data_IF_901516999765
#
_entry.id   IF_901516999765
#
_cell.length_a   1.000
_cell.length_b   1.000
_cell.length_c   1.000
_cell.angle_alpha   90.00
_cell.angle_beta   90.00
_cell.angle_gamma   90.00
#
_symmetry.space_group_name_H-M   'P 1'
#
loop_
_entity.id
_entity.type
_entity.pdbx_description
1 polymer ?
#
# COMPACT_ATOMS: atom_id res chain seq x y z
N UNK A 1 -28.75 -7.42 1.75
CA UNK A 1 -29.45 -7.09 2.74
C UNK A 1 -29.63 -7.50 3.27
N UNK A 2 -29.77 -7.19 4.93
CA UNK A 2 -29.52 -6.98 6.07
C UNK A 2 -30.61 -7.83 6.81
N UNK A 3 -30.81 -8.98 7.87
CA UNK A 3 -31.66 -9.50 8.20
C UNK A 3 -31.56 -9.26 9.76
N UNK A 4 -32.63 -9.29 10.59
CA UNK A 4 -32.35 -9.25 12.02
C UNK A 4 -32.79 -10.66 12.93
N UNK A 5 -31.59 -11.24 13.47
CA UNK A 5 -31.83 -12.20 14.39
C UNK A 5 -32.55 -12.03 15.47
N UNK A 6 -33.21 -13.33 15.72
CA UNK A 6 -33.95 -13.36 16.93
C UNK A 6 -33.51 -12.86 18.46
N UNK A 7 -32.10 -12.55 18.75
CA UNK A 7 -31.38 -11.75 19.53
C UNK A 7 -31.36 -10.24 19.35
N UNK A 8 -31.96 -9.54 18.39
CA UNK A 8 -31.60 -8.32 17.64
C UNK A 8 -30.43 -7.50 17.25
N UNK A 9 -29.46 -8.75 16.68
CA UNK A 9 -29.08 -8.11 16.12
C UNK A 9 -28.62 -8.24 14.46
N UNK A 10 -27.97 -7.56 13.68
CA UNK A 10 -28.12 -7.46 12.43
C UNK A 10 -27.35 -7.91 11.69
N UNK A 11 -27.19 -8.70 10.26
CA UNK A 11 -26.25 -9.42 9.85
C UNK A 11 -26.47 -9.56 8.28
N UNK A 12 -25.57 -9.53 7.37
CA UNK A 12 -26.23 -9.73 5.75
C UNK A 12 -26.40 -10.89 5.52
N UNK A 13 -27.69 -10.67 4.92
CA UNK A 13 -27.99 -12.29 4.18
C UNK A 13 -27.61 -12.84 3.39
N UNK A 14 -27.16 -14.07 3.04
CA UNK A 14 -27.05 -14.92 1.85
C UNK A 14 -27.83 -16.23 1.70
N UNK A 15 -27.83 -17.03 0.76
CA UNK A 15 -28.62 -17.86 0.03
C UNK A 15 -28.80 -19.08 1.18
N UNK A 16 -30.04 -19.28 1.53
CA UNK A 16 -30.69 -20.13 2.52
C UNK A 16 -31.44 -18.92 3.59
N UNK A 17 -30.65 -18.32 3.52
CA UNK A 17 -31.91 -16.89 4.64
C UNK A 17 -33.36 -16.58 4.46
N UNK A 18 -33.54 -17.26 3.17
CA UNK A 18 -35.13 -16.81 2.51
C UNK A 18 -35.33 -18.00 2.59
N UNK A 19 -34.98 -19.00 2.79
CA UNK A 19 -36.21 -20.48 3.01
C UNK A 19 -36.08 -21.41 1.64
N UNK A 20 -34.92 -20.63 1.07
CA UNK A 20 -34.39 -21.42 -0.10
C UNK A 20 -34.44 -23.01 0.02
N UNK A 21 -34.76 -24.37 -0.20
CA UNK A 21 -34.74 -25.46 0.01
C UNK A 21 -33.28 -25.84 -0.87
N UNK A 22 -32.56 -25.39 -1.30
CA UNK A 22 -31.43 -25.45 -1.97
C UNK A 22 -30.36 -24.30 -2.10
N UNK A 23 -29.22 -24.10 -1.83
CA UNK A 23 -28.75 -22.78 -1.53
C UNK A 23 -26.77 -23.33 -1.39
N UNK A 24 -26.28 -22.39 -2.72
CA UNK A 24 -25.05 -22.48 -1.91
C UNK A 24 -24.25 -21.68 -0.74
N UNK A 25 -25.47 -21.17 0.20
CA UNK A 25 -24.66 -20.32 1.26
C UNK A 25 -23.97 -18.96 1.61
N UNK A 26 -22.90 -18.96 1.93
CA UNK A 26 -21.96 -17.38 2.36
C UNK A 26 -21.24 -17.61 0.74
N UNK A 27 -21.32 -18.29 -0.28
CA UNK A 27 -20.48 -18.42 -1.70
C UNK A 27 -20.58 -17.31 -2.30
N UNK A 28 -21.99 -16.61 -2.13
CA UNK A 28 -22.01 -14.99 -2.61
C UNK A 28 -21.14 -13.81 -2.03
N UNK A 29 -20.50 -14.22 -0.53
CA UNK A 29 -19.74 -13.27 -0.12
C UNK A 29 -18.45 -13.30 -0.33
N UNK A 30 -17.97 -13.20 -1.92
CA UNK A 30 -16.46 -13.34 -2.09
C UNK A 30 -15.82 -12.40 -3.10
N UNK A 31 -16.58 -11.04 -2.56
CA UNK A 31 -16.19 -9.63 -3.35
C UNK A 31 -14.82 -9.25 -2.10
N UNK A 32 -14.24 -8.30 -3.25
CA UNK A 32 -13.00 -7.25 -2.43
C UNK A 32 -13.81 -6.20 -1.67
N UNK A 33 -15.29 -5.74 -2.21
CA UNK A 33 -15.65 -5.05 -1.37
C UNK A 33 -17.18 -5.90 -0.48
N UNK A 34 -17.46 -5.00 0.42
CA UNK A 34 -19.16 -5.42 1.07
C UNK A 34 -19.99 -4.75 0.34
N UNK A 35 -21.15 -5.09 0.20
CA UNK A 35 -22.44 -4.98 -0.59
C UNK A 35 -22.70 -3.45 -0.51
N UNK A 36 -22.35 -3.02 0.19
CA UNK A 36 -22.45 -1.10 0.42
C UNK A 36 -20.87 -0.68 -0.03
N UNK A 37 -20.27 -0.75 -0.46
CA UNK A 37 -19.15 -0.70 -1.39
C UNK A 37 -17.67 -0.40 -0.31
N UNK A 38 -18.13 -0.59 0.95
CA UNK A 38 -16.96 -0.48 2.21
C UNK A 38 -15.84 -1.42 1.70
N UNK A 39 -14.62 -1.37 1.28
CA UNK A 39 -13.69 -2.33 1.20
C UNK A 39 -13.24 -3.17 2.30
N UNK A 40 -13.12 -4.40 2.28
CA UNK A 40 -12.90 -5.30 2.57
C UNK A 40 -10.98 -5.20 3.23
N UNK A 41 -10.71 -5.77 3.97
CA UNK A 41 -9.20 -5.87 4.13
C UNK A 41 -8.27 -6.16 3.31
N UNK A 42 -9.04 -7.51 2.30
CA UNK A 42 -8.46 -8.07 1.00
C UNK A 42 -8.33 -7.10 0.15
N UNK A 43 -9.24 -6.03 -0.25
CA UNK A 43 -8.76 -4.63 -1.18
C UNK A 43 -7.49 -3.83 -0.78
N UNK A 44 -7.54 -3.76 0.74
CA UNK A 44 -6.48 -3.01 0.78
C UNK A 44 -4.66 -3.44 0.31
N UNK A 45 -4.89 -4.69 1.43
CA UNK A 45 -3.63 -5.61 0.58
C UNK A 45 -3.82 -5.57 -1.12
N UNK A 46 -4.75 -5.98 -1.63
CA UNK A 46 -4.82 -6.00 -3.21
C UNK A 46 -4.34 -5.01 -3.75
N UNK A 47 -4.80 -3.95 -2.77
CA UNK A 47 -3.99 -2.33 -3.85
C UNK A 47 -3.06 -1.94 -3.52
N UNK A 48 -1.84 -2.46 -2.56
CA UNK A 48 -0.73 -2.36 -1.94
C UNK A 48 -0.12 -3.15 -2.86
N UNK A 49 -0.64 -4.94 -3.29
CA UNK A 49 0.06 -5.53 -4.13
C UNK A 49 0.51 -5.03 -5.84
N UNK A 50 -0.42 -4.02 -6.43
CA UNK A 50 -1.09 -4.01 -7.48
C UNK A 50 -0.29 -2.22 -7.65
N UNK A 51 0.03 -1.67 -6.81
CA UNK A 51 0.47 -0.44 -6.74
C UNK A 51 1.59 -0.19 -7.73
N UNK A 52 1.64 0.45 -8.52
CA UNK A 52 2.41 0.88 -9.82
C UNK A 52 3.98 1.54 -9.16
N UNK A 53 4.14 2.05 -8.39
CA UNK A 53 4.63 2.74 -7.40
C UNK A 53 5.42 1.57 -6.66
N UNK A 54 6.13 1.30 -6.74
CA UNK A 54 6.97 -0.10 -5.87
C UNK A 54 8.36 0.26 -4.85
N UNK A 55 8.74 -0.04 -3.67
CA UNK A 55 9.68 -0.65 -3.28
C UNK A 55 10.89 -1.90 -2.91
N UNK A 56 12.22 -1.91 -3.45
CA UNK A 56 12.24 -3.33 -3.54
C UNK A 56 13.54 -3.02 -2.31
N UNK A 57 13.60 -3.48 -1.50
CA UNK A 57 14.50 -3.86 -0.16
C UNK A 57 15.38 -4.99 -0.21
N UNK A 58 15.72 -5.58 -1.00
CA UNK A 58 16.57 -6.71 -1.05
C UNK A 58 18.04 -6.79 -1.05
N UNK A 59 18.43 -6.97 0.28
CA UNK A 59 19.35 -6.86 0.96
C UNK A 59 20.04 -5.06 0.98
N UNK A 60 19.61 -4.46 0.98
CA UNK A 60 19.66 -3.31 0.72
C UNK A 60 19.51 -2.42 1.95
N UNK A 61 18.48 -2.31 3.09
CA UNK A 61 18.71 -1.53 4.64
C UNK A 61 20.14 -2.07 5.23
N UNK A 62 20.66 -2.92 5.45
CA UNK A 62 21.59 -3.52 5.79
C UNK A 62 22.95 -2.13 5.13
N UNK A 63 22.60 -2.11 3.68
CA UNK A 63 23.58 -1.81 2.79
C UNK A 63 23.61 -0.10 2.72
N UNK A 64 22.50 0.60 3.37
CA UNK A 64 22.05 1.75 3.67
C UNK A 64 21.36 2.13 1.80
N UNK A 65 20.47 0.90 1.37
CA UNK A 65 19.91 1.75 0.42
C UNK A 65 18.77 1.23 -0.35
N UNK A 66 17.56 1.72 -0.69
CA UNK A 66 16.14 1.10 -1.45
C UNK A 66 16.19 1.48 -2.76
N UNK A 67 16.04 0.33 -3.71
CA UNK A 67 15.35 1.14 -4.74
C UNK A 67 14.21 1.49 -4.95
N UNK A 68 13.58 2.21 -5.96
CA UNK A 68 12.29 2.73 -6.15
C UNK A 68 12.02 2.59 -7.78
N UNK A 69 10.90 2.13 -7.80
CA UNK A 69 10.33 1.95 -9.21
C UNK A 69 9.18 2.64 -9.80
N UNK A 70 9.01 2.77 -10.87
CA UNK A 70 7.90 2.97 -11.24
C UNK A 70 7.55 1.99 -12.44
N UNK A 71 6.19 1.57 -11.89
CA UNK A 71 5.72 0.53 -12.58
C UNK A 71 4.70 0.56 -13.92
N UNK A 72 3.85 1.97 -14.16
CA UNK A 72 3.69 2.31 -15.13
C UNK A 72 3.73 2.21 -16.30
N UNK A 73 3.32 2.12 -17.36
CA UNK A 73 3.09 1.26 -18.72
C UNK A 73 3.48 2.94 -19.47
N UNK A 74 2.84 3.90 -19.17
CA UNK A 74 2.45 5.37 -19.89
C UNK A 74 2.49 6.33 -19.43
N UNK A 75 2.90 5.95 -17.85
CA UNK A 75 3.07 7.41 -17.17
C UNK A 75 4.29 7.62 -16.38
N UNK A 76 4.36 9.09 -16.30
CA UNK A 76 5.92 9.34 -15.85
C UNK A 76 5.62 9.62 -14.20
N UNK A 77 6.35 9.84 -12.92
CA UNK A 77 6.24 10.03 -12.06
C UNK A 77 7.17 11.37 -12.00
N UNK A 78 6.57 12.54 -11.18
CA UNK A 78 7.15 14.02 -11.66
C UNK A 78 6.96 14.79 -9.80
N UNK A 79 7.85 15.26 -9.35
CA UNK A 79 7.69 15.62 -8.01
C UNK A 79 7.85 15.23 -7.18
N UNK A 80 9.09 13.98 -7.51
CA UNK A 80 9.10 12.39 -6.70
C UNK A 80 9.57 13.32 -5.77
N UNK A 81 9.25 12.81 -3.83
CA UNK A 81 9.43 13.53 -2.93
C UNK A 81 9.98 11.77 -1.80
N UNK A 82 10.89 11.99 -1.79
CA UNK A 82 10.85 10.75 -0.91
C UNK A 82 11.41 11.34 0.92
N UNK A 83 10.94 10.84 1.77
CA UNK A 83 10.71 10.81 3.08
C UNK A 83 10.81 9.43 3.66
N UNK A 84 12.10 9.36 4.66
CA UNK A 84 13.01 8.34 5.26
C UNK A 84 12.96 8.56 6.68
N UNK A 85 12.48 7.75 7.46
CA UNK A 85 12.40 7.68 9.09
C UNK A 85 13.11 6.44 9.12
N UNK A 86 14.42 6.67 10.25
CA UNK A 86 14.34 5.74 11.13
C UNK A 86 14.30 6.32 12.47
N UNK A 87 13.83 4.84 13.30
CA UNK A 87 13.61 4.86 14.40
C UNK A 87 14.61 4.32 15.35
N UNK A 88 15.28 5.02 16.19
CA UNK A 88 16.23 4.41 16.71
C UNK A 88 16.05 3.07 18.25
N UNK A 89 16.69 2.61 18.88
CA UNK A 89 15.95 1.72 19.33
C UNK A 89 15.82 2.62 21.38
N UNK A 90 15.97 4.05 21.06
CA UNK A 90 15.20 4.74 22.02
C UNK A 90 14.07 5.15 22.24
N UNK A 91 13.56 5.10 20.97
CA UNK A 91 11.95 5.48 20.20
C UNK A 91 12.20 6.44 19.69
N UNK A 92 13.53 7.38 19.62
CA UNK A 92 13.38 8.65 19.03
C UNK A 92 13.34 8.43 17.28
N UNK A 93 12.90 9.65 16.80
CA UNK A 93 12.96 9.53 15.40
C UNK A 93 13.81 10.53 14.05
N UNK A 94 14.71 10.14 13.69
CA UNK A 94 15.30 11.03 12.40
C UNK A 94 14.89 10.43 11.06
N UNK A 95 14.42 11.67 10.96
CA UNK A 95 13.86 11.95 9.19
C UNK A 95 14.85 13.21 8.37
N UNK A 96 15.03 11.91 7.22
CA UNK A 96 15.32 12.91 5.99
C UNK A 96 14.04 13.23 4.58
N UNK A 97 14.80 14.19 3.87
CA UNK A 97 13.81 14.47 2.85
C UNK A 97 15.04 14.60 1.00
N UNK A 98 13.82 13.40 0.49
CA UNK A 98 15.14 13.39 -0.76
C UNK A 98 13.95 13.66 -2.03
N UNK A 99 14.43 14.59 -2.69
CA UNK A 99 13.69 14.69 -4.19
C UNK A 99 14.66 14.35 -4.98
N UNK A 100 13.71 13.46 -5.79
CA UNK A 100 14.53 12.74 -6.89
C UNK A 100 14.00 13.43 -8.61
N UNK A 101 14.66 13.44 -8.93
CA UNK A 101 14.75 13.28 -10.77
C UNK A 101 13.62 12.97 -11.08
N UNK A 102 12.26 13.29 -12.21
CA UNK A 102 11.41 12.77 -12.62
C UNK A 102 11.47 11.25 -13.08
N UNK A 103 11.10 10.21 -12.60
CA UNK A 103 10.53 8.87 -13.12
C UNK A 103 10.11 8.45 -14.27
N UNK A 104 10.80 7.86 -15.41
CA UNK A 104 10.56 7.46 -16.46
C UNK A 104 9.49 6.38 -16.68
N UNK A 105 8.05 6.18 -17.25
CA UNK A 105 7.51 4.75 -17.30
C UNK A 105 8.85 3.49 -17.09
N UNK A 106 8.30 2.18 -16.29
CA UNK A 106 9.24 1.13 -16.07
C UNK A 106 11.15 1.66 -15.47
N UNK A 107 11.06 3.21 -15.38
CA UNK A 107 12.22 3.74 -14.90
C UNK A 107 12.66 3.26 -12.87
N UNK A 108 13.69 3.05 -12.70
CA UNK A 108 14.47 2.64 -11.70
C UNK A 108 15.30 3.72 -10.93
N UNK A 109 15.53 3.79 -9.76
CA UNK A 109 16.27 4.45 -8.67
C UNK A 109 16.76 4.11 -7.81
N UNK A 110 17.87 3.99 -7.27
CA UNK A 110 18.58 3.77 -6.18
C UNK A 110 18.43 4.64 -5.44
N UNK A 111 17.92 5.14 -3.97
CA UNK A 111 17.88 6.01 -3.10
C UNK A 111 18.56 5.39 -1.61
N UNK A 112 19.49 6.62 -1.16
CA UNK A 112 20.36 6.33 0.20
C UNK A 112 19.11 6.63 1.35
N UNK A 113 19.03 5.09 2.19
CA UNK A 113 18.59 4.90 3.54
C UNK A 113 19.25 5.00 4.72
N UNK A 114 18.92 5.14 5.46
CA UNK A 114 19.72 4.67 7.14
C UNK A 114 20.17 3.81 7.07
N UNK A 115 21.02 3.38 7.46
CA UNK A 115 21.24 1.67 8.14
C UNK A 115 20.31 1.46 9.22
N UNK A 116 19.91 -0.01 9.21
CA UNK A 116 18.92 0.08 10.19
C UNK A 116 20.01 -1.26 11.23
N UNK A 117 19.94 -1.21 12.40
CA UNK A 117 20.50 -2.36 13.27
C UNK A 117 19.19 -3.12 13.55
N UNK A 118 19.43 -4.74 14.00
CA UNK A 118 18.30 -5.49 14.37
C UNK A 118 17.16 -4.56 15.41
N UNK A 119 16.02 -4.67 15.10
CA UNK A 119 15.05 -3.80 16.46
C UNK A 119 15.00 -2.75 15.83
N UNK A 120 15.73 -2.02 14.96
CA UNK A 120 15.59 -0.52 14.69
C UNK A 120 14.66 -0.72 13.20
N UNK A 121 13.58 0.39 12.83
CA UNK A 121 12.47 0.51 11.88
C UNK A 121 13.37 1.44 11.05
N UNK A 122 12.88 1.06 9.77
CA UNK A 122 13.08 2.41 8.96
C UNK A 122 11.99 2.23 8.04
N UNK A 123 10.82 4.05 8.20
CA UNK A 123 10.24 4.13 7.16
C UNK A 123 10.35 5.09 5.76
N UNK A 124 10.09 4.23 4.91
CA UNK A 124 10.59 5.35 3.80
C UNK A 124 8.50 5.11 3.36
N UNK A 125 8.71 6.55 2.92
CA UNK A 125 7.21 7.21 2.11
C UNK A 125 7.57 8.07 1.18
N UNK A 126 6.92 7.35 -0.26
CA UNK A 126 7.43 7.96 -1.69
C UNK A 126 5.55 9.10 -1.83
N UNK A 127 5.72 10.64 -2.13
CA UNK A 127 4.88 11.29 -2.79
C UNK A 127 5.10 11.74 -4.18
N UNK A 128 4.38 11.27 -4.90
CA UNK A 128 4.85 12.10 -6.36
C UNK A 128 3.38 12.58 -6.92
N UNK A 129 3.58 13.28 -8.10
CA UNK A 129 2.32 13.51 -9.13
C UNK A 129 2.62 12.21 -10.46
N UNK A 130 1.44 11.94 -10.39
CA UNK A 130 1.31 10.86 -11.91
C UNK A 130 1.09 12.26 -12.94
N UNK A 131 2.27 11.92 -14.48
CA UNK A 131 1.72 12.65 -14.99
C UNK A 131 1.35 11.33 -16.24
N UNK A 132 0.28 11.44 -17.46
CA UNK A 132 -0.13 10.77 -18.17
C UNK A 132 -0.36 11.70 -19.75
N UNK A 133 0.56 11.70 -20.75
CA UNK A 133 0.48 13.03 -21.32
C UNK A 133 0.13 14.62 -21.15
N UNK A 134 -0.83 14.82 -21.34
CA UNK A 134 -0.88 16.15 -21.06
C UNK A 134 -1.52 16.08 -19.50
N UNK A 135 -2.43 15.83 -18.82
CA UNK A 135 -3.13 15.30 -17.88
C UNK A 135 -2.23 14.84 -16.36
N UNK A 136 -2.13 15.75 -15.22
CA UNK A 136 -1.93 15.43 -14.46
C UNK A 136 -2.59 15.17 -12.67
N UNK A 137 -2.32 14.20 -12.31
CA UNK A 137 -2.97 13.36 -11.09
C UNK A 137 -2.08 13.74 -10.02
N UNK A 138 -2.13 14.54 -9.51
CA UNK A 138 -1.68 15.24 -8.44
C UNK A 138 -1.56 14.25 -6.70
N UNK A 139 -2.16 13.06 -6.71
CA UNK A 139 -1.59 12.07 -5.73
C UNK A 139 -2.21 10.64 -5.72
N UNK A 140 -1.09 9.95 -5.10
CA UNK A 140 -1.63 8.40 -4.94
C UNK A 140 -1.79 9.07 -3.10
N UNK A 141 -3.19 8.72 -2.87
CA UNK A 141 -3.46 8.61 -1.26
C UNK A 141 -4.25 7.72 -1.23
N UNK A 142 -3.97 7.00 -0.08
CA UNK A 142 -2.39 7.39 0.31
C UNK A 142 -1.21 7.24 0.09
N UNK A 143 -0.10 8.00 0.23
CA UNK A 143 1.30 7.85 -0.02
C UNK A 143 1.87 6.24 0.05
N UNK A 144 2.56 6.15 -1.10
CA UNK A 144 3.23 4.46 -0.82
C UNK A 144 4.28 4.94 0.77
N UNK A 145 4.04 3.73 1.33
CA UNK A 145 4.96 3.90 2.81
C UNK A 145 5.23 2.43 3.05
N UNK A 146 6.63 1.83 2.89
CA UNK A 146 7.16 0.84 3.00
C UNK A 146 7.94 0.91 4.67
N UNK A 147 7.72 -0.17 5.31
CA UNK A 147 8.63 -0.44 6.49
C UNK A 147 9.76 -1.30 6.66
N UNK A 148 10.88 -1.39 7.12
CA UNK A 148 11.39 -2.45 6.78
C UNK A 148 12.21 -2.49 8.70
N UNK A 149 12.53 -3.55 8.96
CA UNK A 149 12.48 -4.11 10.09
C UNK A 149 14.17 -4.32 9.58
N UNK A 150 15.36 -4.04 10.44
CA UNK A 150 16.40 -4.67 10.38
C UNK A 150 16.46 -5.32 11.12
N UNK A 151 16.95 -6.43 9.55
CA UNK A 151 17.27 -8.29 10.10
C UNK A 151 18.69 -8.39 10.25
N UNK A 152 19.35 -9.26 10.99
CA UNK A 152 20.55 -9.76 10.43
C UNK A 152 20.38 -10.73 9.53
#
# INVERSE_FOLDING_TARGET
MHITTPDGSHRVAYGGDFGEAVHDGNFVLDGLCFADGTPTPGMVEYAAVIDPLWLETAGSVATGRVMIGNGYDHSELTDVTVEVARQDLDGSWNRSVHHLPDLMQKETRMIPVPTARSGEMVEVTVRTTVVCGNRRTLSLDPPMSASVLGRN
#
